data_IF_211873510420
#
_entry.id   IF_211873510420
#
_cell.length_a   1.000
_cell.length_b   1.000
_cell.length_c   1.000
_cell.angle_alpha   90.00
_cell.angle_beta   90.00
_cell.angle_gamma   90.00
#
_symmetry.space_group_name_H-M   'P 1'
#
loop_
_entity.id
_entity.type
_entity.pdbx_description
1 polymer ?
#
# COMPACT_ATOMS: atom_id res chain seq x y z
N UNK A 1 -3.34 1.31 -18.97
CA UNK A 1 -2.17 0.80 -19.11
C UNK A 1 -1.31 1.37 -17.75
N UNK A 2 -1.28 1.06 -16.87
CA UNK A 2 -0.75 1.35 -15.89
C UNK A 2 -0.92 0.45 -14.81
N UNK A 3 -0.36 -1.02 -14.83
CA UNK A 3 0.34 -1.82 -13.37
C UNK A 3 1.43 -2.37 -13.00
N UNK A 4 2.01 -1.65 -13.91
CA UNK A 4 3.87 -1.96 -13.74
C UNK A 4 4.42 -1.11 -13.31
N UNK A 5 4.53 0.55 -13.49
CA UNK A 5 5.24 1.29 -13.09
C UNK A 5 4.70 1.84 -12.00
N UNK A 6 3.39 1.48 -11.65
CA UNK A 6 2.86 1.98 -10.34
C UNK A 6 3.39 0.90 -9.29
N UNK A 7 3.34 -0.24 -9.57
CA UNK A 7 3.99 -1.26 -8.51
C UNK A 7 5.30 -0.97 -8.19
N UNK A 8 5.96 -1.23 -9.15
CA UNK A 8 7.71 -0.64 -9.45
C UNK A 8 8.03 0.80 -8.19
N UNK A 9 7.28 1.77 -8.19
CA UNK A 9 7.58 2.87 -7.71
C UNK A 9 7.33 2.13 -6.23
N UNK A 10 5.87 1.82 -6.22
CA UNK A 10 5.69 1.43 -4.56
C UNK A 10 6.52 0.18 -4.04
N UNK A 11 7.23 -0.87 -4.81
CA UNK A 11 8.43 -1.15 -4.47
C UNK A 11 9.75 -0.40 -3.90
N UNK A 12 9.46 0.40 -5.01
CA UNK A 12 10.90 1.39 -4.25
C UNK A 12 10.54 2.04 -3.27
N UNK A 13 9.37 2.37 -3.19
CA UNK A 13 8.69 3.35 -1.82
C UNK A 13 9.24 2.47 -0.44
N UNK A 14 8.50 0.98 -0.71
CA UNK A 14 9.10 0.51 0.73
C UNK A 14 10.80 0.72 1.23
N UNK A 15 11.65 1.07 -0.16
CA UNK A 15 13.18 0.54 0.27
C UNK A 15 13.19 2.34 1.16
N UNK A 16 12.14 3.24 1.36
CA UNK A 16 12.61 4.44 2.07
C UNK A 16 11.29 4.42 3.30
N UNK A 17 10.60 3.07 3.18
CA UNK A 17 10.76 3.30 4.49
C UNK A 17 11.17 2.58 5.40
N UNK A 18 12.31 1.49 4.75
CA UNK A 18 13.12 0.41 5.92
C UNK A 18 14.27 1.41 6.19
N UNK A 19 14.53 2.65 5.41
CA UNK A 19 15.38 3.55 5.96
C UNK A 19 14.59 4.50 6.70
N UNK A 20 13.39 4.96 7.36
CA UNK A 20 13.37 5.81 8.28
C UNK A 20 13.08 5.12 9.19
N UNK A 21 13.38 5.78 10.52
CA UNK A 21 13.84 5.77 11.56
C UNK A 21 12.90 5.02 11.76
N UNK A 22 12.41 4.16 13.43
CA UNK A 22 11.76 3.18 13.54
C UNK A 22 10.70 3.82 14.52
N UNK A 23 10.71 4.94 15.34
CA UNK A 23 10.45 6.33 15.46
C UNK A 23 9.32 7.15 15.28
N UNK A 24 9.23 7.04 13.84
CA UNK A 24 8.56 7.38 12.89
C UNK A 24 7.21 6.78 12.35
N UNK A 25 5.62 7.12 12.58
CA UNK A 25 4.61 6.40 12.08
C UNK A 25 5.08 6.66 11.03
N UNK A 26 4.79 5.16 9.54
CA UNK A 26 5.21 5.13 8.45
C UNK A 26 3.42 4.72 7.70
N UNK A 27 3.14 5.79 7.24
CA UNK A 27 1.52 6.08 6.24
C UNK A 27 2.13 5.53 4.74
N UNK A 28 1.45 5.18 4.25
CA UNK A 28 1.81 4.62 3.00
C UNK A 28 0.29 5.03 2.36
N UNK A 29 0.04 6.11 1.89
CA UNK A 29 -1.27 6.48 1.18
C UNK A 29 -1.53 6.73 -0.05
N UNK A 30 -2.43 5.91 -0.73
CA UNK A 30 -2.46 5.98 -2.02
C UNK A 30 -4.70 6.42 -2.57
N UNK A 31 -4.38 6.78 -3.90
CA UNK A 31 -5.69 7.13 -4.24
C UNK A 31 -6.09 5.24 -4.99
N UNK A 32 -7.46 4.69 -4.62
CA UNK A 32 -8.02 3.63 -5.03
C UNK A 32 -7.61 3.46 -6.58
N UNK A 33 -7.40 2.43 -7.24
CA UNK A 33 -6.89 1.83 -8.20
C UNK A 33 -7.72 0.18 -8.68
N UNK A 34 -8.76 0.80 -8.84
CA UNK A 34 -9.55 -0.88 -9.06
C UNK A 34 -9.56 -1.98 -10.39
N UNK A 35 -9.17 -2.79 -10.59
CA UNK A 35 -9.28 -3.68 -11.31
C UNK A 35 -10.11 -3.65 -11.98
N UNK A 36 -10.39 -3.56 -12.84
CA UNK A 36 -11.72 -3.34 -14.34
C UNK A 36 -12.82 -4.89 -13.81
N UNK A 37 -11.08 -5.93 -13.80
CA UNK A 37 -12.13 -7.65 -14.45
C UNK A 37 -12.48 -8.16 -12.77
N UNK A 38 -11.62 -7.66 -11.90
CA UNK A 38 -11.64 -8.44 -10.31
C UNK A 38 -12.43 -7.87 -9.37
N UNK A 39 -12.61 -6.19 -9.54
CA UNK A 39 -12.78 -5.49 -8.41
C UNK A 39 -11.74 -5.54 -6.96
N UNK A 40 -10.35 -5.95 -7.73
CA UNK A 40 -9.56 -6.01 -6.59
C UNK A 40 -8.71 -4.74 -6.92
N UNK A 41 -8.48 -3.97 -5.33
CA UNK A 41 -7.73 -2.84 -5.67
C UNK A 41 -6.12 -3.03 -5.61
N UNK A 42 -5.83 -2.39 -6.48
CA UNK A 42 -4.32 -2.23 -6.91
C UNK A 42 -3.37 -2.88 -5.23
N UNK A 43 -3.56 -1.68 -4.53
CA UNK A 43 -3.35 -1.51 -3.05
C UNK A 43 -2.81 -3.29 -2.77
N UNK A 44 -4.65 -3.80 -2.25
CA UNK A 44 -4.70 -5.00 -1.78
C UNK A 44 -3.71 -6.33 -2.85
N UNK A 45 -4.26 -6.01 -4.26
CA UNK A 45 -2.88 -6.86 -5.17
C UNK A 45 -1.46 -6.59 -4.96
N UNK A 46 -0.81 -5.32 -4.36
CA UNK A 46 0.56 -4.63 -4.00
C UNK A 46 0.64 -5.69 -2.44
N UNK A 47 -0.44 -5.24 -1.73
CA UNK A 47 0.53 -5.93 -0.14
C UNK A 47 0.26 -7.67 -0.38
N UNK A 48 -0.45 -8.73 -1.51
CA UNK A 48 -0.65 -10.15 -1.23
C UNK A 48 0.77 -10.42 -2.43
N UNK A 49 0.87 -9.72 -3.36
CA UNK A 49 2.46 -10.03 -4.31
C UNK A 49 3.32 -9.65 -3.83
N UNK A 50 4.05 -8.55 -3.12
CA UNK A 50 4.94 -8.12 -2.91
C UNK A 50 5.19 -7.71 -1.35
N UNK A 51 4.57 -8.61 -0.37
CA UNK A 51 4.40 -8.58 1.31
C UNK A 51 5.76 -8.45 1.85
N UNK A 52 7.11 -9.45 0.76
CA UNK A 52 8.57 -9.51 1.05
C UNK A 52 9.05 -8.65 1.28
N UNK A 53 8.64 -7.09 0.62
CA UNK A 53 9.16 -5.74 0.73
C UNK A 53 8.69 -5.15 1.19
N UNK A 54 7.60 -5.28 1.93
CA UNK A 54 6.70 -4.23 2.58
C UNK A 54 7.52 -4.76 4.14
N UNK A 55 7.72 -3.30 4.64
CA UNK A 55 8.34 -3.12 6.17
C UNK A 55 6.79 -2.87 7.17
N UNK A 56 7.38 -3.95 8.24
CA UNK A 56 6.30 -4.39 8.88
C UNK A 56 5.38 -3.35 9.78
N UNK A 57 6.28 -2.52 9.94
CA UNK A 57 5.60 -1.23 10.44
C UNK A 57 4.86 0.06 9.64
N UNK A 58 4.36 -0.34 8.42
CA UNK A 58 4.15 0.54 7.48
C UNK A 58 2.69 0.04 7.61
N UNK A 59 1.56 0.96 8.10
CA UNK A 59 0.42 1.27 7.47
C UNK A 59 -0.02 1.79 6.50
N UNK A 60 -1.19 1.02 5.93
CA UNK A 60 -1.68 1.35 4.61
C UNK A 60 -2.95 2.06 4.14
N UNK A 61 -2.94 3.07 3.69
CA UNK A 61 -4.31 3.65 3.32
C UNK A 61 -4.61 3.93 2.38
N UNK A 62 -5.92 3.91 1.48
CA UNK A 62 -6.42 3.77 0.43
C UNK A 62 -7.59 4.85 0.63
N UNK A 63 -8.11 5.79 -0.37
CA UNK A 63 -8.37 6.63 -0.90
C UNK A 63 -9.74 6.40 -1.83
N UNK A 64 -10.54 5.91 -1.50
CA UNK A 64 -11.69 5.89 -2.85
C UNK A 64 -12.25 6.95 -3.74
N UNK A 65 -12.13 6.61 -4.86
CA UNK A 65 -11.86 8.21 -5.84
C UNK A 65 -13.41 9.11 -5.71
N UNK A 66 -14.63 8.77 -5.01
CA UNK A 66 -15.71 8.80 -4.73
C UNK A 66 -16.14 9.22 -3.14
N UNK A 67 -15.12 9.40 -2.16
CA UNK A 67 -15.49 9.08 -1.01
C UNK A 67 -14.09 9.87 -0.10
N UNK A 68 -14.45 10.64 0.93
CA UNK A 68 -13.57 11.53 1.57
C UNK A 68 -13.25 10.12 2.86
N UNK A 69 -13.84 9.26 2.69
CA UNK A 69 -13.85 8.09 4.00
C UNK A 69 -12.47 7.28 3.54
N UNK A 70 -11.62 7.20 4.21
CA UNK A 70 -10.22 5.92 3.96
C UNK A 70 -9.99 5.15 4.28
N UNK A 71 -10.09 4.17 3.64
CA UNK A 71 -10.13 2.55 3.99
C UNK A 71 -8.83 2.54 4.73
N UNK A 72 -8.35 2.03 5.98
CA UNK A 72 -7.55 1.51 6.54
C UNK A 72 -6.88 0.43 6.86
N UNK A 73 -5.97 -0.52 6.40
CA UNK A 73 -5.71 -1.89 5.91
C UNK A 73 -4.13 -1.94 7.42
N UNK A 74 -3.99 -1.21 8.08
CA UNK A 74 -3.29 -1.69 9.25
C UNK A 74 -1.97 -1.56 8.82
N UNK A 75 -0.63 -2.10 9.70
CA UNK A 75 0.49 -2.66 9.30
C UNK A 75 0.47 -4.05 9.50
N UNK A 76 1.71 -5.03 8.61
CA UNK A 76 1.53 -6.18 8.64
C UNK A 76 1.98 -7.20 9.97
N UNK A 77 2.78 -5.70 10.93
CA UNK A 77 3.20 -5.94 12.37
C UNK A 77 1.40 -6.60 13.13
N UNK A 78 0.57 -5.78 12.94
CA UNK A 78 -0.47 -5.82 13.46
C UNK A 78 -1.56 -6.95 13.58
N UNK A 79 -0.87 -7.88 12.29
CA UNK A 79 -1.60 -9.49 12.74
C UNK A 79 -2.95 -9.91 12.67
N UNK A 80 -3.48 -9.60 11.39
CA UNK A 80 -4.11 -9.60 10.69
C UNK A 80 -4.36 -9.71 9.34
#
# INVERSE_FOLDING_TARGET
MVPSAKMKNWAEAMFYFHMAPPMYRKIFFVEQSLRVRTGESLLVYFRRTQSHMIPPDVEFWELPRDSDDVEIFGSIADGR
#
